data_IF_596093250545
#
_entry.id   IF_596093250545
#
_cell.length_a   1.000
_cell.length_b   1.000
_cell.length_c   1.000
_cell.angle_alpha   90.00
_cell.angle_beta   90.00
_cell.angle_gamma   90.00
#
_symmetry.space_group_name_H-M   'P 1'
#
loop_
_entity.id
_entity.type
_entity.pdbx_description
1 polymer ?
#
# COMPACT_ATOMS: atom_id res chain seq x y z
N UNK A 1 -2.81 12.07 4.61
CA UNK A 1 -2.52 12.22 3.76
C UNK A 1 -3.78 12.77 3.03
N UNK A 2 -3.34 13.42 2.02
CA UNK A 2 -3.75 13.60 1.34
C UNK A 2 -4.06 12.71 -0.35
N UNK A 3 -3.37 12.01 0.03
CA UNK A 3 -3.16 11.28 -1.61
C UNK A 3 -4.45 10.84 -2.24
N UNK A 4 -5.41 10.34 -1.56
CA UNK A 4 -6.19 9.61 -1.99
C UNK A 4 -7.39 10.63 -2.08
N UNK A 5 -7.43 11.71 -1.68
CA UNK A 5 -8.45 13.40 -2.07
C UNK A 5 -7.80 14.35 -2.77
N UNK A 6 -7.16 13.77 -3.10
CA UNK A 6 -6.24 15.20 -4.07
C UNK A 6 -6.27 15.17 -5.29
N UNK A 7 -7.02 15.48 -6.22
CA UNK A 7 -7.10 15.61 -7.34
C UNK A 7 -5.69 16.13 -8.10
N UNK A 8 -4.70 16.55 -7.69
CA UNK A 8 -3.32 16.77 -8.26
C UNK A 8 -2.96 15.51 -8.96
N UNK A 9 -2.37 15.58 -10.57
CA UNK A 9 -1.79 14.50 -11.25
C UNK A 9 0.03 14.61 -10.32
N UNK A 10 0.19 13.21 -9.95
CA UNK A 10 1.77 13.51 -9.18
C UNK A 10 2.45 12.51 -10.71
N UNK A 11 3.37 13.04 -10.53
CA UNK A 11 4.90 12.16 -11.71
C UNK A 11 5.07 10.57 -10.47
N UNK A 12 5.20 9.67 -11.55
CA UNK A 12 5.41 8.64 -10.51
C UNK A 12 6.51 8.52 -9.82
N UNK A 13 7.27 9.38 -10.32
CA UNK A 13 8.60 9.32 -9.83
C UNK A 13 8.69 10.28 -8.19
N UNK A 14 7.79 10.89 -8.32
CA UNK A 14 7.80 11.95 -7.28
C UNK A 14 6.95 11.28 -6.00
N UNK A 15 6.01 10.45 -6.95
CA UNK A 15 5.13 9.53 -5.57
C UNK A 15 6.05 8.37 -4.92
N UNK A 16 6.79 7.38 -5.59
CA UNK A 16 7.59 6.43 -5.21
C UNK A 16 8.89 7.12 -4.28
N UNK A 17 9.28 8.58 -4.27
CA UNK A 17 9.34 8.92 -3.43
C UNK A 17 9.19 9.26 -2.57
N UNK A 18 8.47 9.82 -2.21
CA UNK A 18 7.54 9.99 -0.90
C UNK A 18 6.84 8.80 -0.30
N UNK A 19 6.87 7.53 -1.00
CA UNK A 19 6.97 6.57 -0.62
C UNK A 19 8.03 6.20 0.17
N UNK A 20 8.92 6.38 -0.67
CA UNK A 20 10.29 5.72 0.12
C UNK A 20 10.65 6.28 1.47
N UNK A 21 10.54 7.38 1.11
CA UNK A 21 10.95 8.59 2.32
C UNK A 21 9.34 8.21 4.06
N UNK A 22 8.49 7.94 3.75
CA UNK A 22 7.23 7.98 4.17
C UNK A 22 7.27 6.31 4.83
N UNK A 23 8.08 5.69 3.93
CA UNK A 23 8.20 3.87 4.66
C UNK A 23 9.30 4.00 5.31
N UNK A 24 10.72 4.60 5.26
CA UNK A 24 11.42 4.63 5.86
C UNK A 24 10.98 5.01 7.12
N UNK A 25 10.26 6.10 7.69
CA UNK A 25 10.06 6.68 8.77
C UNK A 25 8.91 5.63 9.33
N UNK A 26 7.79 5.18 8.76
CA UNK A 26 6.88 4.36 9.16
C UNK A 26 7.42 3.14 9.56
N UNK A 27 8.20 2.30 8.41
CA UNK A 27 8.74 0.85 8.56
C UNK A 27 9.63 1.01 9.79
N UNK A 28 10.29 1.96 10.28
CA UNK A 28 11.11 1.33 11.28
C UNK A 28 10.99 1.08 12.30
N UNK A 29 11.63 -0.33 12.69
CA UNK A 29 11.33 -1.48 13.78
C UNK A 29 10.20 -2.16 12.93
N UNK A 30 10.18 -2.15 11.93
CA UNK A 30 8.61 -3.54 10.77
C UNK A 30 9.77 -4.13 10.25
N UNK A 31 8.76 -5.52 10.68
CA UNK A 31 9.94 -6.02 9.84
C UNK A 31 9.07 -7.17 8.45
N UNK A 32 7.44 -6.72 8.35
CA UNK A 32 7.31 -7.39 7.68
C UNK A 32 5.70 -6.45 6.87
N UNK A 33 6.55 -5.98 6.16
CA UNK A 33 4.75 -5.38 5.27
C UNK A 33 3.79 -5.77 4.10
N UNK A 34 2.80 -5.43 3.62
CA UNK A 34 2.20 -5.69 3.01
C UNK A 34 1.45 -4.88 1.89
N UNK A 35 1.42 -5.08 0.89
CA UNK A 35 1.16 -3.90 -0.36
C UNK A 35 -0.30 -4.52 -1.01
N UNK A 36 -1.16 -3.67 -0.83
CA UNK A 36 -2.37 -4.35 -1.59
C UNK A 36 -3.03 -3.21 -2.28
N UNK A 37 -4.43 -3.58 -2.71
CA UNK A 37 -4.87 -2.44 -3.22
C UNK A 37 -5.17 -2.83 -4.74
N UNK A 38 -6.10 -1.52 -5.07
CA UNK A 38 -6.97 -2.05 -6.79
C UNK A 38 -5.98 -1.57 -7.94
N UNK A 39 -4.79 -0.76 -7.60
CA UNK A 39 -3.99 -0.39 -8.72
C UNK A 39 -3.76 -1.96 -9.42
N UNK A 40 -3.35 -1.91 -10.83
CA UNK A 40 -3.17 -2.79 -12.23
C UNK A 40 -2.14 -3.73 -11.50
N UNK A 41 -1.63 -5.21 -12.09
CA UNK A 41 -0.87 -5.81 -11.14
C UNK A 41 0.95 -5.09 -11.31
N UNK A 42 0.94 -4.81 -13.37
CA UNK A 42 2.11 -3.96 -13.61
C UNK A 42 2.33 -2.93 -12.61
N UNK A 43 1.40 -1.93 -11.50
CA UNK A 43 1.83 -0.81 -10.81
C UNK A 43 2.20 -1.54 -9.62
N UNK A 44 1.19 -2.24 -9.48
CA UNK A 44 1.49 -3.30 -8.32
C UNK A 44 3.00 -3.85 -8.31
N UNK A 45 3.54 -4.36 -9.27
CA UNK A 45 4.86 -4.86 -9.44
C UNK A 45 6.02 -3.89 -9.39
N UNK A 46 5.28 -2.44 -10.15
CA UNK A 46 6.40 -1.90 -9.87
C UNK A 46 6.84 -1.03 -8.38
N UNK A 47 5.52 -0.36 -7.80
CA UNK A 47 5.87 -0.56 -6.48
C UNK A 47 6.30 -1.39 -5.48
N UNK A 48 6.13 -2.33 -5.72
CA UNK A 48 6.76 -3.99 -4.72
C UNK A 48 8.12 -3.55 -4.81
N UNK A 49 8.71 -3.63 -6.50
CA UNK A 49 9.84 -3.01 -5.96
C UNK A 49 10.85 -2.06 -5.79
N UNK A 50 10.15 -0.84 -5.97
CA UNK A 50 10.82 0.22 -5.19
C UNK A 50 10.84 -0.18 -4.11
N UNK A 51 9.61 -0.76 -3.34
CA UNK A 51 10.01 -0.69 -1.62
C UNK A 51 10.81 -1.91 -1.29
N UNK A 52 11.17 -2.93 -1.94
CA UNK A 52 11.69 -4.11 -2.25
C UNK A 52 13.68 -3.46 -1.90
N UNK A 53 13.42 -2.49 -3.01
CA UNK A 53 14.69 -1.28 -3.63
C UNK A 53 15.13 -0.58 -1.91
N UNK A 54 14.36 -0.11 -1.49
CA UNK A 54 14.21 0.70 -0.77
C UNK A 54 14.24 0.08 0.75
N UNK A 55 13.87 -0.63 1.20
CA UNK A 55 13.77 -1.74 2.58
C UNK A 55 14.02 -2.57 2.56
N UNK A 56 15.70 -3.16 1.65
CA UNK A 56 16.11 -4.77 1.93
C UNK A 56 15.97 -5.34 3.56
N UNK A 57 16.26 -4.46 4.28
CA UNK A 57 16.04 -5.60 5.43
C UNK A 57 13.93 -5.62 5.95
N UNK A 58 13.48 -5.15 4.97
CA UNK A 58 11.97 -5.60 5.42
C UNK A 58 11.53 -6.77 4.43
N UNK A 59 10.59 -7.61 5.08
CA UNK A 59 9.74 -8.52 4.07
C UNK A 59 8.46 -7.76 3.64
N UNK A 60 8.86 -7.22 1.98
CA UNK A 60 7.67 -6.79 1.36
C UNK A 60 6.98 -8.16 0.67
N UNK A 61 5.46 -8.03 1.06
CA UNK A 61 4.62 -9.54 0.40
C UNK A 61 3.32 -8.79 -0.50
N UNK A 62 3.10 -8.78 -1.96
CA UNK A 62 2.43 -8.04 -2.45
C UNK A 62 1.28 -8.87 -2.76
N UNK A 63 0.06 -8.26 -2.73
CA UNK A 63 -1.03 -9.60 -3.24
C UNK A 63 -2.04 -8.28 -3.53
N UNK A 64 -2.48 -8.26 -4.57
CA UNK A 64 -3.87 -7.41 -4.76
C UNK A 64 -5.47 -7.43 -4.11
N UNK A 65 -6.33 -7.14 -4.48
CA UNK A 65 -7.45 -6.93 -4.00
C UNK A 65 -8.11 -7.58 -2.86
N UNK A 66 -7.10 -6.94 -1.63
CA UNK A 66 -7.70 -7.07 -0.48
C UNK A 66 -9.25 -7.25 -0.32
N UNK A 67 -10.15 -6.65 -0.04
CA UNK A 67 -11.80 -6.73 -0.11
C UNK A 67 -12.11 -8.07 -0.42
N UNK A 68 -11.79 -8.32 -1.61
CA UNK A 68 -12.52 -10.22 -2.28
C UNK A 68 -11.60 -11.24 -2.33
N UNK A 69 -9.70 -10.83 -1.57
CA UNK A 69 -9.28 -11.85 -1.71
C UNK A 69 -8.83 -12.23 -0.11
N UNK A 70 -9.53 -13.69 -0.05
CA UNK A 70 -9.42 -14.22 1.30
C UNK A 70 -7.89 -14.29 1.73
N UNK A 71 -6.49 -14.94 0.35
CA UNK A 71 -5.86 -14.91 1.03
C UNK A 71 -4.67 -13.65 0.72
N UNK A 72 -5.15 -12.14 0.30
CA UNK A 72 -4.64 -11.33 0.76
C UNK A 72 -5.35 -10.72 1.97
N UNK A 73 -6.34 -10.93 2.75
CA UNK A 73 -6.84 -10.73 3.81
C UNK A 73 -5.96 -11.58 5.44
N UNK A 74 -5.17 -12.96 4.92
CA UNK A 74 -4.17 -13.73 5.15
C UNK A 74 -3.34 -12.92 5.53
N UNK A 75 -2.55 -12.46 4.58
CA UNK A 75 -1.52 -12.03 4.25
C UNK A 75 -1.58 -10.51 4.93
N UNK A 76 -2.57 -9.85 5.19
CA UNK A 76 -2.73 -8.41 5.69
C UNK A 76 -2.83 -8.90 7.44
N UNK A 77 -3.19 -10.08 8.17
CA UNK A 77 -3.17 -10.22 9.39
C UNK A 77 -1.58 -10.61 9.81
N UNK A 78 -0.79 -10.98 8.98
CA UNK A 78 0.58 -11.45 8.98
C UNK A 78 1.55 -10.25 9.22
N UNK A 79 0.93 -9.23 8.78
CA UNK A 79 1.91 -7.44 8.34
C UNK A 79 1.89 -7.25 9.71
N UNK A 80 3.08 -6.09 9.97
CA UNK A 80 3.21 -5.20 10.62
C UNK A 80 2.76 -4.00 10.22
N UNK A 81 2.69 -3.35 9.10
CA UNK A 81 1.70 -2.51 8.44
C UNK A 81 1.76 -2.70 6.51
N UNK A 82 0.49 -1.88 6.51
CA UNK A 82 -0.01 -2.11 4.90
C UNK A 82 0.09 -0.86 4.23
N UNK A 83 0.34 -0.87 3.43
CA UNK A 83 0.64 0.26 1.95
C UNK A 83 -0.19 -0.07 1.00
N UNK A 84 -1.32 0.79 0.78
CA UNK A 84 -2.56 0.56 -0.16
C UNK A 84 -1.82 1.23 -1.62
N UNK A 85 -2.13 0.95 -2.55
CA UNK A 85 -1.77 1.26 -4.03
C UNK A 85 -2.92 1.23 -4.95
N UNK A 86 -3.46 2.14 -5.37
CA UNK A 86 -4.62 2.64 -6.06
C UNK A 86 -4.72 3.00 -7.12
N UNK A 87 -5.58 2.82 -7.94
CA UNK A 87 -5.23 3.29 -9.44
C UNK A 87 -6.15 4.66 -9.43
N UNK A 88 -6.12 5.45 -10.30
CA UNK A 88 -6.58 6.99 -10.28
C UNK A 88 -8.30 6.27 -11.48
N UNK A 89 -9.50 7.05 -10.97
CA UNK A 89 -10.38 6.30 -12.05
C UNK A 89 -11.23 4.94 -11.84
N UNK A 90 -10.09 3.84 -11.49
CA UNK A 90 -10.25 2.81 -10.88
C UNK A 90 -10.88 2.23 -9.61
N UNK A 91 -9.93 2.96 -8.44
CA UNK A 91 -10.31 2.56 -7.11
C UNK A 91 -10.92 3.36 -6.74
N UNK A 92 -12.50 3.20 -6.40
CA UNK A 92 -13.61 3.98 -5.84
C UNK A 92 -13.27 3.71 -4.11
N UNK A 93 -13.94 5.14 -3.84
CA UNK A 93 -13.60 5.80 -2.58
C UNK A 93 -13.75 4.45 -1.70
N UNK A 94 -15.40 4.31 -1.89
CA UNK A 94 -16.00 3.12 -0.50
C UNK A 94 -14.78 1.53 -0.89
N UNK A 95 -14.31 1.54 -1.55
CA UNK A 95 -13.18 0.41 -1.53
C UNK A 95 -11.99 0.57 -0.30
N UNK A 96 -11.90 1.90 -1.12
CA UNK A 96 -10.40 2.47 -0.22
C UNK A 96 -11.07 2.44 1.08
N UNK A 97 -11.84 2.73 1.29
CA UNK A 97 -12.42 3.00 2.94
C UNK A 97 -12.75 1.69 3.33
N UNK A 98 -13.33 0.43 2.75
CA UNK A 98 -13.01 -0.98 3.26
C UNK A 98 -11.83 -1.75 3.38
N UNK A 99 -10.42 -1.18 2.54
CA UNK A 99 -9.50 -1.73 3.08
C UNK A 99 -9.10 -1.31 4.12
N UNK A 100 -9.44 -0.01 4.37
CA UNK A 100 -8.68 0.69 5.27
C UNK A 100 -9.42 0.02 7.24
N UNK A 101 -10.41 -0.24 6.72
CA UNK A 101 -11.83 -0.87 8.04
C UNK A 101 -10.90 -2.03 8.03
N UNK A 102 -10.63 -3.00 7.12
CA UNK A 102 -10.21 -4.11 7.60
C UNK A 102 -8.43 -4.85 7.97
N UNK A 103 -7.56 -3.43 7.87
CA UNK A 103 -6.18 -3.14 8.36
C UNK A 103 -6.64 -2.93 9.88
N UNK A 104 -7.80 -2.17 10.31
CA UNK A 104 -8.32 -1.46 11.36
C UNK A 104 -8.40 -2.47 12.03
N UNK A 105 -9.50 -3.40 11.74
CA UNK A 105 -9.81 -4.44 12.78
C UNK A 105 -8.85 -5.86 12.89
N UNK A 106 -7.73 -5.61 12.29
CA UNK A 106 -6.98 -6.74 12.58
C UNK A 106 -5.30 -5.72 13.44
N UNK A 107 -5.57 -4.74 13.50
CA UNK A 107 -4.95 -3.55 14.00
C UNK A 107 -3.50 -3.66 13.47
N UNK A 108 -3.77 -3.20 12.53
CA UNK A 108 -2.37 -3.20 11.18
C UNK A 108 -2.45 -1.91 10.60
N UNK A 109 -1.35 -0.76 10.85
CA UNK A 109 -1.69 0.47 10.63
C UNK A 109 -1.37 0.55 9.33
N UNK A 110 -2.57 1.33 8.26
CA UNK A 110 -1.90 2.04 7.10
C UNK A 110 -1.08 3.11 7.13
N UNK A 111 0.35 2.76 6.52
CA UNK A 111 1.25 3.32 6.21
C UNK A 111 0.96 4.67 5.36
N UNK A 112 0.76 4.28 4.27
CA UNK A 112 0.99 4.77 3.59
C UNK A 112 -0.31 4.34 2.08
N UNK A 113 -0.68 5.64 1.44
CA UNK A 113 -1.76 5.23 0.14
C UNK A 113 -1.00 5.76 -0.93
N UNK A 114 -0.56 5.10 -2.00
CA UNK A 114 -0.23 5.76 -3.12
C UNK A 114 -1.71 5.17 -4.32
N UNK A 115 -1.28 6.56 -5.16
CA UNK A 115 -2.53 6.90 -6.27
C UNK A 115 -1.31 6.77 -7.54
N UNK A 116 -1.75 5.83 -8.17
CA UNK A 116 -1.16 5.47 -9.60
C UNK A 116 -1.85 5.55 -11.02
#
# INVERSE_FOLDING_TARGET
RRLAGDDKIWPDAVVYEMIEANAANYAEGKKALFVTGLASEKQMEQVCGHLKAALPQTQIVCERNLVESASARRKLAEAEGVILVEERGNSKYSVIAQEIELAKNVNIDVIGVIVA
#
